data_IF_232692861076
#
_entry.id   IF_232692861076
#
_cell.length_a   1.000
_cell.length_b   1.000
_cell.length_c   1.000
_cell.angle_alpha   90.00
_cell.angle_beta   90.00
_cell.angle_gamma   90.00
#
_symmetry.space_group_name_H-M   'P 1'
#
loop_
_entity.id
_entity.type
_entity.pdbx_description
1 polymer ?
#
# COMPACT_ATOMS: atom_id res chain seq x y z
N UNK A 1 62.54 31.93 -58.43
CA UNK A 1 62.51 31.73 -56.91
C UNK A 1 60.96 31.51 -56.70
N UNK A 2 60.04 31.92 -57.49
CA UNK A 2 58.19 32.49 -56.91
C UNK A 2 57.99 30.45 -57.56
N UNK A 3 58.28 30.08 -58.97
CA UNK A 3 57.78 28.43 -59.05
C UNK A 3 58.23 27.45 -58.04
N UNK A 4 59.09 27.97 -57.26
CA UNK A 4 59.41 26.34 -56.83
C UNK A 4 58.84 26.41 -55.29
N UNK A 5 58.22 27.55 -54.73
CA UNK A 5 57.46 27.43 -53.55
C UNK A 5 56.14 26.78 -53.90
N UNK A 6 55.54 27.00 -54.95
CA UNK A 6 53.82 26.47 -55.60
C UNK A 6 54.46 24.50 -55.27
N UNK A 7 55.35 24.42 -55.65
CA UNK A 7 55.68 22.78 -56.11
C UNK A 7 55.29 22.24 -54.67
N UNK A 8 56.23 22.90 -54.01
CA UNK A 8 55.98 21.96 -52.62
C UNK A 8 55.12 22.39 -51.77
N UNK A 9 54.47 23.63 -52.22
CA UNK A 9 52.97 23.48 -51.41
C UNK A 9 51.91 22.49 -51.43
N UNK A 10 51.56 22.39 -52.54
CA UNK A 10 50.64 21.28 -53.47
C UNK A 10 51.44 19.51 -52.72
N UNK A 11 52.64 19.73 -53.28
CA UNK A 11 53.25 18.15 -52.19
C UNK A 11 53.05 17.63 -51.10
N UNK A 12 53.15 19.06 -50.25
CA UNK A 12 52.78 18.83 -48.59
C UNK A 12 51.54 18.52 -48.75
N UNK A 13 50.57 19.48 -49.35
CA UNK A 13 49.19 19.07 -49.07
C UNK A 13 48.34 17.42 -49.49
N UNK A 14 49.20 17.16 -50.69
CA UNK A 14 49.02 15.76 -51.06
C UNK A 14 49.41 15.01 -50.35
N UNK A 15 50.26 14.54 -49.32
CA UNK A 15 50.77 13.74 -48.03
C UNK A 15 49.98 13.90 -46.59
N UNK A 16 49.15 14.84 -46.67
CA UNK A 16 47.97 14.99 -45.84
C UNK A 16 47.13 14.06 -45.71
N UNK A 17 46.79 14.17 -47.02
CA UNK A 17 45.54 13.32 -47.56
C UNK A 17 45.50 11.48 -47.22
N UNK A 18 46.74 11.36 -47.21
CA UNK A 18 47.07 9.85 -47.09
C UNK A 18 47.12 9.05 -45.76
N UNK A 19 46.94 9.99 -45.02
CA UNK A 19 47.49 9.83 -43.62
C UNK A 19 45.71 9.36 -42.38
N UNK A 20 44.23 9.68 -43.44
CA UNK A 20 43.42 9.10 -42.66
C UNK A 20 42.48 7.63 -43.39
N UNK A 21 43.35 6.62 -43.07
CA UNK A 21 42.76 5.33 -43.61
C UNK A 21 43.07 5.05 -42.15
N UNK A 22 42.53 4.82 -41.37
CA UNK A 22 42.53 3.83 -39.70
C UNK A 22 41.16 3.92 -39.80
N UNK A 23 40.82 3.25 -40.80
CA UNK A 23 39.27 2.40 -40.93
C UNK A 23 39.26 1.92 -39.17
N UNK A 24 38.92 3.07 -37.95
CA UNK A 24 38.62 2.06 -36.90
C UNK A 24 37.38 1.31 -37.14
N UNK A 25 37.79 -0.36 -36.72
CA UNK A 25 37.37 -1.22 -36.69
C UNK A 25 36.67 -1.27 -35.36
N UNK A 26 35.70 -1.03 -35.26
CA UNK A 26 34.47 -1.10 -34.05
C UNK A 26 34.48 -2.24 -33.87
N UNK A 27 35.15 -3.31 -32.48
CA UNK A 27 35.20 -4.03 -32.22
C UNK A 27 33.70 -4.54 -31.44
N UNK A 28 32.89 -4.90 -32.33
CA UNK A 28 31.73 -5.24 -31.64
C UNK A 28 31.75 -6.36 -30.37
N UNK A 29 31.43 -6.16 -28.81
CA UNK A 29 32.06 -6.67 -28.02
C UNK A 29 30.25 -7.05 -27.90
N UNK A 30 30.13 -8.61 -27.58
CA UNK A 30 28.90 -9.32 -26.90
C UNK A 30 28.72 -8.46 -25.53
N UNK A 31 27.85 -8.15 -25.49
CA UNK A 31 26.88 -7.86 -24.33
C UNK A 31 25.40 -8.15 -23.55
N UNK A 32 25.42 -8.59 -22.57
CA UNK A 32 23.12 -8.60 -22.06
C UNK A 32 23.35 -7.35 -20.88
N UNK A 33 22.09 -7.42 -21.42
CA UNK A 33 21.56 -6.01 -20.27
C UNK A 33 20.28 -5.91 -19.93
N UNK A 34 20.07 -5.20 -18.88
CA UNK A 34 17.83 -5.20 -18.31
C UNK A 34 17.54 -4.52 -19.15
N UNK A 35 16.52 -4.42 -19.48
CA UNK A 35 15.41 -2.95 -20.60
C UNK A 35 15.45 -1.93 -19.89
N UNK A 36 15.09 -2.65 -18.42
CA UNK A 36 14.91 -0.94 -17.04
C UNK A 36 15.32 -0.95 -16.06
N UNK A 37 15.53 -0.50 -15.33
CA UNK A 37 16.34 0.03 -13.75
C UNK A 37 15.30 -0.41 -12.85
N UNK A 38 14.07 0.24 -13.15
CA UNK A 38 13.41 0.31 -12.30
C UNK A 38 11.83 -0.05 -12.19
N UNK A 39 10.72 -0.37 -11.54
CA UNK A 39 9.48 -0.74 -11.92
C UNK A 39 8.76 0.16 -10.14
N UNK A 40 7.73 0.37 -10.38
CA UNK A 40 6.64 0.75 -9.24
C UNK A 40 5.75 -0.35 -9.48
N UNK A 41 4.73 -0.82 -9.00
CA UNK A 41 3.77 -1.39 -9.39
C UNK A 41 2.87 -1.37 -7.98
N UNK A 42 1.37 -1.46 -8.44
CA UNK A 42 0.15 -2.46 -7.14
C UNK A 42 0.64 -3.39 -7.50
N UNK A 43 -0.01 -3.81 -5.58
CA UNK A 43 -0.02 -5.32 -5.73
C UNK A 43 -1.50 -5.45 -6.74
N UNK A 44 -2.39 -5.60 -7.24
CA UNK A 44 -2.87 -5.27 -8.13
C UNK A 44 -2.96 -5.44 -9.82
N UNK A 45 -1.44 -5.09 -9.92
CA UNK A 45 -0.94 -4.92 -11.31
C UNK A 45 -1.00 -6.17 -11.75
N UNK A 46 -1.34 -7.08 -11.51
CA UNK A 46 -1.42 -8.13 -12.06
C UNK A 46 0.09 -8.96 -12.64
N UNK A 47 0.28 -8.49 -14.32
CA UNK A 47 1.59 -9.04 -14.82
C UNK A 47 2.58 -8.00 -14.34
N UNK A 48 3.49 -8.42 -14.19
CA UNK A 48 4.66 -7.34 -14.33
C UNK A 48 6.39 -8.13 -15.05
N UNK A 49 6.78 -7.24 -15.93
CA UNK A 49 7.67 -7.88 -17.16
C UNK A 49 9.23 -7.09 -17.32
N UNK A 50 10.06 -7.48 -17.27
CA UNK A 50 11.80 -6.87 -17.58
C UNK A 50 11.90 -7.87 -18.30
N UNK A 51 12.26 -7.00 -19.80
CA UNK A 51 13.32 -7.83 -20.79
C UNK A 51 14.74 -7.90 -20.28
N UNK A 52 15.12 -9.18 -20.84
CA UNK A 52 16.91 -9.58 -20.68
C UNK A 52 17.77 -9.47 -22.06
N UNK A 53 18.06 -8.53 -22.19
CA UNK A 53 18.35 -7.97 -24.31
C UNK A 53 19.60 -8.60 -24.14
N UNK A 54 20.34 -9.53 -25.19
CA UNK A 54 21.70 -9.73 -25.56
C UNK A 54 21.91 -9.50 -27.11
N UNK A 55 22.94 -8.74 -27.38
CA UNK A 55 23.52 -8.04 -28.44
C UNK A 55 25.06 -8.54 -28.74
N UNK A 56 24.83 -8.82 -30.13
CA UNK A 56 26.19 -9.01 -30.92
C UNK A 56 26.67 -10.54 -30.56
N UNK A 57 25.91 -11.05 -30.08
CA UNK A 57 26.46 -12.74 -29.73
C UNK A 57 26.84 -13.59 -31.45
N UNK A 58 27.93 -14.44 -30.72
CA UNK A 58 28.86 -14.67 -31.92
C UNK A 58 28.67 -16.58 -31.83
N UNK A 59 27.79 -16.60 -30.33
CA UNK A 59 26.93 -17.92 -30.43
C UNK A 59 26.50 -18.15 -28.88
N UNK A 60 25.84 -18.93 -28.55
CA UNK A 60 24.80 -19.55 -27.44
C UNK A 60 25.32 -19.08 -26.15
N UNK A 61 24.53 -18.07 -25.04
CA UNK A 61 25.21 -17.17 -24.13
C UNK A 61 24.28 -17.71 -22.73
N UNK A 62 24.33 -18.16 -21.58
CA UNK A 62 24.17 -18.33 -20.18
C UNK A 62 24.17 -16.67 -20.00
N UNK A 63 23.40 -16.73 -18.83
CA UNK A 63 23.50 -15.55 -18.02
C UNK A 63 22.68 -15.66 -16.65
N UNK A 64 23.52 -15.79 -15.51
CA UNK A 64 23.28 -15.98 -14.13
C UNK A 64 22.56 -14.73 -13.76
N UNK A 65 21.21 -15.44 -12.40
CA UNK A 65 20.90 -14.20 -12.20
C UNK A 65 20.24 -14.20 -10.17
N UNK A 66 20.09 -13.46 -9.91
CA UNK A 66 19.91 -13.43 -8.10
C UNK A 66 18.47 -12.39 -7.94
N UNK A 67 17.49 -13.28 -7.42
CA UNK A 67 16.73 -12.06 -7.05
C UNK A 67 16.55 -11.98 -5.43
N UNK A 68 16.72 -10.78 -4.79
CA UNK A 68 16.77 -10.54 -3.62
C UNK A 68 15.87 -9.40 -2.57
N UNK A 69 15.45 -8.69 -1.89
CA UNK A 69 14.48 -8.01 -1.17
C UNK A 69 14.08 -8.23 -0.12
N UNK A 70 12.82 -7.70 0.16
CA UNK A 70 12.16 -8.19 1.21
C UNK A 70 10.58 -8.92 0.55
N UNK A 71 10.35 -8.87 -0.78
CA UNK A 71 9.33 -9.10 -1.59
C UNK A 71 9.73 -10.50 -0.98
N UNK A 72 8.38 -11.42 -0.62
CA UNK A 72 8.28 -12.75 -1.04
C UNK A 72 7.93 -13.53 -1.86
N UNK A 73 8.64 -14.45 -2.55
CA UNK A 73 8.12 -15.72 -3.57
C UNK A 73 6.80 -15.99 -2.72
N UNK A 74 5.52 -16.40 -3.48
CA UNK A 74 4.61 -16.95 -2.80
C UNK A 74 3.41 -16.06 -2.27
N UNK A 75 3.90 -15.11 -1.44
CA UNK A 75 3.31 -14.61 -0.93
C UNK A 75 2.74 -12.63 -1.68
N UNK A 76 4.06 -11.86 -2.11
CA UNK A 76 3.67 -10.92 -2.75
C UNK A 76 3.98 -10.67 -4.60
N UNK A 77 4.98 -12.02 -4.56
CA UNK A 77 4.53 -12.78 -6.39
C UNK A 77 4.95 -13.88 -6.79
N UNK A 78 4.19 -14.34 -7.93
CA UNK A 78 5.06 -16.12 -8.38
C UNK A 78 5.88 -15.30 -9.35
N UNK A 79 6.95 -16.14 -9.25
CA UNK A 79 8.12 -16.12 -10.49
C UNK A 79 8.16 -17.45 -11.11
N UNK A 80 8.31 -17.59 -12.42
CA UNK A 80 7.72 -18.88 -13.09
C UNK A 80 9.40 -19.10 -13.71
N UNK A 81 10.18 -18.50 -13.49
CA UNK A 81 11.81 -19.31 -14.02
C UNK A 81 12.13 -19.29 -12.46
N UNK A 82 12.39 -20.33 -12.06
CA UNK A 82 13.30 -20.70 -10.98
C UNK A 82 14.93 -21.68 -11.41
N UNK A 83 15.08 -21.10 -12.61
CA UNK A 83 16.45 -21.78 -12.70
C UNK A 83 17.82 -20.79 -12.61
N UNK A 84 17.40 -19.20 -11.97
CA UNK A 84 18.71 -18.73 -12.23
C UNK A 84 19.53 -18.28 -13.30
N UNK A 85 19.07 -19.00 -14.16
CA UNK A 85 20.01 -18.40 -15.68
C UNK A 85 18.71 -18.59 -16.74
N UNK A 86 19.19 -17.55 -17.52
CA UNK A 86 18.25 -17.01 -18.83
C UNK A 86 19.56 -17.71 -20.29
N UNK A 87 19.25 -18.32 -20.72
CA UNK A 87 19.33 -18.93 -21.90
C UNK A 87 19.09 -18.20 -23.55
N UNK A 88 20.39 -17.69 -23.78
CA UNK A 88 20.28 -16.94 -25.75
C UNK A 88 20.96 -18.40 -26.54
N UNK A 89 20.47 -18.49 -27.31
CA UNK A 89 20.74 -19.42 -28.48
C UNK A 89 21.83 -18.37 -29.69
N UNK A 90 21.23 -17.18 -29.50
CA UNK A 90 21.36 -15.95 -30.70
C UNK A 90 21.28 -14.43 -29.55
N UNK A 91 21.89 -13.64 -30.20
CA UNK A 91 20.98 -12.06 -30.10
C UNK A 91 19.85 -11.72 -29.88
N UNK A 92 19.14 -11.24 -28.79
CA UNK A 92 17.39 -10.95 -28.82
C UNK A 92 17.59 -10.61 -27.42
N UNK A 93 16.04 -10.89 -27.53
CA UNK A 93 15.25 -10.58 -25.96
C UNK A 93 14.87 -12.11 -25.17
N UNK A 94 14.86 -12.18 -24.51
CA UNK A 94 13.81 -12.91 -23.54
C UNK A 94 13.47 -12.13 -22.12
N UNK A 95 11.74 -12.42 -22.10
CA UNK A 95 11.40 -11.53 -21.00
C UNK A 95 11.12 -12.37 -20.20
N UNK A 96 11.37 -11.68 -18.47
CA UNK A 96 11.49 -12.52 -17.18
C UNK A 96 9.68 -11.90 -16.80
N UNK A 97 9.00 -12.77 -16.14
CA UNK A 97 7.54 -12.30 -15.89
C UNK A 97 7.40 -12.74 -14.34
N UNK A 98 7.10 -11.87 -13.61
CA UNK A 98 6.48 -11.69 -12.28
C UNK A 98 4.95 -11.34 -12.26
N UNK A 99 4.48 -12.37 -11.59
CA UNK A 99 3.10 -12.33 -11.43
C UNK A 99 2.98 -11.95 -10.24
N UNK A 100 2.14 -10.28 -10.08
CA UNK A 100 1.88 -10.11 -8.88
C UNK A 100 0.89 -10.65 -7.86
N UNK A 101 0.55 -10.75 -6.31
CA UNK A 101 -0.13 -11.05 -6.27
C UNK A 101 -1.04 -10.43 -4.69
N UNK A 102 -2.13 -10.05 -5.33
CA UNK A 102 -3.31 -8.92 -5.14
C UNK A 102 -3.58 -9.70 -3.40
N UNK A 103 -3.76 -9.19 -2.58
CA UNK A 103 -3.90 -9.43 -1.03
C UNK A 103 -5.72 -8.70 -0.70
N UNK A 104 -6.60 -8.37 -1.24
CA UNK A 104 -7.81 -7.58 -0.96
C UNK A 104 -8.08 -7.41 0.05
N UNK A 105 -7.78 -6.21 1.11
CA UNK A 105 -8.20 -5.97 2.49
C UNK A 105 -7.27 -6.19 3.37
N UNK A 106 -5.96 -6.78 2.90
CA UNK A 106 -5.01 -7.20 4.22
C UNK A 106 -4.25 -6.49 3.41
N UNK A 107 -3.35 -5.51 4.69
CA UNK A 107 -2.52 -4.49 4.42
C UNK A 107 -0.72 -5.64 4.81
N UNK A 108 -0.21 -5.77 3.97
CA UNK A 108 0.91 -5.77 4.18
C UNK A 108 2.37 -5.28 3.97
N UNK A 109 1.92 -4.18 3.66
CA UNK A 109 3.38 -2.98 3.43
C UNK A 109 3.45 -3.22 1.92
N UNK A 110 4.41 -2.14 1.69
CA UNK A 110 5.21 -2.25 0.20
C UNK A 110 6.38 -2.86 0.67
N UNK A 111 6.75 -4.15 -0.69
CA UNK A 111 7.42 -4.66 -0.42
C UNK A 111 8.67 -4.36 -2.08
N UNK A 112 9.92 -4.68 -1.25
CA UNK A 112 10.90 -4.52 -2.22
C UNK A 112 11.64 -5.28 -3.08
N UNK A 113 11.71 -5.92 -4.64
CA UNK A 113 12.39 -6.52 -5.33
C UNK A 113 13.36 -6.54 -6.05
N UNK A 114 14.50 -7.08 -6.02
CA UNK A 114 15.90 -6.71 -6.65
C UNK A 114 16.31 -8.06 -7.59
N UNK A 115 16.20 -7.74 -8.87
CA UNK A 115 16.76 -9.25 -10.25
C UNK A 115 17.93 -8.43 -10.21
N UNK A 116 19.47 -9.01 -10.39
CA UNK A 116 20.73 -8.66 -10.68
C UNK A 116 21.14 -9.50 -11.41
N UNK A 117 21.80 -9.22 -12.77
CA UNK A 117 22.32 -9.91 -13.43
C UNK A 117 23.70 -10.30 -12.80
N UNK A 118 23.98 -11.68 -12.70
CA UNK A 118 25.67 -11.70 -12.15
C UNK A 118 26.70 -11.62 -13.25
N UNK A 119 26.79 -12.97 -13.99
CA UNK A 119 27.63 -13.48 -14.74
C UNK A 119 27.02 -14.30 -16.02
N UNK A 120 28.07 -13.87 -17.11
CA UNK A 120 27.77 -14.36 -18.72
C UNK A 120 28.66 -15.01 -18.67
N UNK A 121 28.49 -15.78 -20.20
CA UNK A 121 29.23 -16.81 -20.38
C UNK A 121 30.11 -16.60 -21.25
N UNK A 122 31.46 -16.65 -21.01
CA UNK A 122 32.83 -16.41 -21.75
C UNK A 122 32.97 -15.34 -22.73
N UNK A 123 33.58 -14.21 -22.69
CA UNK A 123 33.33 -13.12 -24.04
C UNK A 123 32.10 -12.57 -23.69
N UNK A 124 31.53 -12.47 -23.33
CA UNK A 124 29.87 -12.01 -22.62
C UNK A 124 29.73 -11.38 -21.60
N UNK A 125 29.75 -9.94 -21.98
CA UNK A 125 29.79 -8.73 -20.59
C UNK A 125 28.68 -8.49 -20.19
N UNK A 126 28.53 -8.41 -19.02
CA UNK A 126 27.19 -7.61 -18.55
C UNK A 126 27.16 -5.96 -18.46
N UNK A 127 26.20 -5.53 -18.99
CA UNK A 127 26.28 -4.21 -20.21
C UNK A 127 25.85 -3.29 -18.04
N UNK A 128 25.65 -1.87 -18.52
CA UNK A 128 25.59 -0.56 -17.46
C UNK A 128 24.17 -1.09 -16.39
N UNK A 129 23.32 -1.32 -17.71
CA UNK A 129 22.19 -1.49 -16.55
C UNK A 129 21.86 -3.04 -15.99
N UNK A 130 22.49 -3.46 -15.05
CA UNK A 130 22.56 -5.29 -14.50
C UNK A 130 21.64 -5.38 -13.48
N UNK A 131 20.79 -4.20 -13.07
CA UNK A 131 20.08 -4.62 -11.80
C UNK A 131 18.89 -3.49 -12.41
N UNK A 132 17.50 -4.32 -11.77
CA UNK A 132 16.51 -3.79 -11.74
C UNK A 132 15.43 -4.11 -10.55
N UNK A 133 15.16 -2.82 -10.25
CA UNK A 133 14.55 -3.24 -8.32
C UNK A 133 12.85 -2.57 -9.18
N UNK A 134 12.28 -3.82 -8.15
CA UNK A 134 10.66 -3.28 -8.27
C UNK A 134 9.80 -2.95 -6.84
N UNK A 135 9.36 -1.82 -6.73
CA UNK A 135 8.88 -1.82 -5.43
C UNK A 135 6.85 -2.62 -5.81
N UNK A 136 6.11 -3.36 -5.13
CA UNK A 136 5.29 -3.67 -4.61
C UNK A 136 4.73 -2.60 -3.73
N UNK A 137 3.62 -1.58 -4.46
CA UNK A 137 2.94 -0.74 -3.16
C UNK A 137 1.48 -1.60 -3.07
N UNK A 138 1.49 -1.73 -1.75
CA UNK A 138 0.46 -2.07 -0.86
C UNK A 138 -0.95 -1.13 -1.40
N UNK A 139 -1.82 -1.48 -1.92
CA UNK A 139 -3.10 -0.65 -2.27
C UNK A 139 -4.18 -0.58 -1.32
N UNK A 140 -4.06 -1.09 -0.30
CA UNK A 140 -4.73 -1.29 1.02
C UNK A 140 -4.40 0.34 2.03
N UNK A 141 -5.28 0.62 2.85
CA UNK A 141 -5.27 1.24 3.70
C UNK A 141 -4.88 0.89 5.24
N UNK A 142 -4.08 1.01 6.07
CA UNK A 142 -3.28 0.77 7.23
C UNK A 142 -4.34 0.99 7.81
N UNK A 143 -5.15 0.27 9.29
CA UNK A 143 -5.98 0.27 10.04
C UNK A 143 -5.12 1.04 11.31
N UNK A 144 -4.34 2.49 11.48
CA UNK A 144 -3.32 2.42 12.71
C UNK A 144 -3.99 3.66 13.53
N UNK A 145 -3.73 4.17 14.26
CA UNK A 145 -3.80 5.78 14.88
C UNK A 145 -4.15 6.75 13.55
N UNK A 146 -3.48 6.74 12.60
CA UNK A 146 -3.64 7.77 11.62
C UNK A 146 -4.72 8.08 10.80
N UNK A 147 -5.06 6.51 11.28
CA UNK A 147 -6.41 5.99 10.08
C UNK A 147 -7.96 6.31 10.77
N UNK A 148 -7.53 6.30 12.58
CA UNK A 148 -8.40 5.90 13.15
C UNK A 148 -9.06 7.38 13.74
N UNK A 149 -8.16 8.66 13.84
CA UNK A 149 -8.02 9.61 14.69
C UNK A 149 -8.30 10.79 13.76
N UNK A 150 -9.49 11.64 14.52
CA UNK A 150 -9.91 12.53 13.49
C UNK A 150 -11.57 12.62 13.00
N UNK A 151 -11.99 13.46 12.46
CA UNK A 151 -13.88 13.52 12.04
C UNK A 151 -13.98 12.54 11.04
N UNK A 152 -14.89 12.33 11.45
CA UNK A 152 -15.95 10.52 10.78
C UNK A 152 -17.35 11.68 10.39
N UNK A 153 -17.91 11.59 9.35
CA UNK A 153 -19.46 10.91 9.19
C UNK A 153 -19.93 9.93 10.02
N UNK A 154 -20.67 10.06 11.22
CA UNK A 154 -21.24 9.14 11.48
C UNK A 154 -23.07 9.50 10.96
N UNK A 155 -23.47 8.11 10.75
CA UNK A 155 -24.51 7.26 10.27
C UNK A 155 -25.30 6.14 11.19
N UNK A 156 -26.41 6.91 12.30
CA UNK A 156 -27.20 5.69 12.75
C UNK A 156 -28.27 5.31 12.04
N UNK A 157 -28.26 4.12 12.53
CA UNK A 157 -29.62 3.23 11.90
C UNK A 157 -30.33 3.08 12.93
N UNK A 158 -31.86 3.14 13.24
CA UNK A 158 -32.82 2.60 14.29
C UNK A 158 -33.32 1.37 13.86
N UNK A 159 -32.88 0.00 13.97
CA UNK A 159 -32.69 -0.87 12.98
C UNK A 159 -32.36 -1.10 11.39
N UNK A 160 -32.93 -1.52 10.81
CA UNK A 160 -32.85 -0.92 9.21
C UNK A 160 -32.92 0.66 8.64
N UNK A 161 -33.39 1.74 9.83
CA UNK A 161 -33.63 2.70 9.29
C UNK A 161 -32.58 3.61 9.42
N UNK A 162 -31.95 4.42 8.53
CA UNK A 162 -30.58 5.08 9.09
C UNK A 162 -31.52 7.22 9.20
N UNK A 163 -31.02 7.49 9.76
CA UNK A 163 -31.11 8.52 10.92
C UNK A 163 -30.74 9.51 9.60
N UNK A 164 -30.61 10.90 10.41
CA UNK A 164 -29.34 12.17 9.54
C UNK A 164 -28.37 11.88 9.58
N UNK A 165 -27.29 12.16 9.48
CA UNK A 165 -25.61 11.85 9.50
C UNK A 165 -25.75 13.64 9.89
N UNK A 166 -24.65 12.80 11.27
CA UNK A 166 -23.61 13.79 11.68
C UNK A 166 -22.23 13.59 11.95
N UNK A 167 -21.35 15.01 12.11
CA UNK A 167 -20.07 14.50 12.94
C UNK A 167 -19.66 14.58 14.12
N UNK A 168 -18.82 13.10 13.84
CA UNK A 168 -18.28 12.85 15.45
C UNK A 168 -16.60 12.76 15.56
N UNK A 169 -15.94 12.75 16.14
CA UNK A 169 -14.85 12.98 16.34
C UNK A 169 -14.08 11.67 17.00
N UNK A 170 -13.20 10.57 16.82
CA UNK A 170 -12.37 9.76 17.26
C UNK A 170 -10.89 10.90 17.80
N UNK A 171 -10.34 10.89 19.24
CA UNK A 171 -9.35 11.28 19.12
C UNK A 171 -8.23 10.76 20.39
N UNK A 172 -7.55 10.26 19.68
CA UNK A 172 -6.60 9.21 20.85
C UNK A 172 -6.21 10.27 22.08
N UNK A 173 -5.90 9.19 22.97
CA UNK A 173 -5.73 9.56 24.51
C UNK A 173 -4.59 8.96 25.21
N UNK A 174 -4.34 7.73 24.65
CA UNK A 174 -3.17 6.84 24.74
C UNK A 174 -2.73 6.00 23.87
N UNK A 175 -2.12 5.24 23.92
CA UNK A 175 -1.50 4.41 22.84
C UNK A 175 -2.90 3.00 22.87
N UNK A 176 -3.63 2.81 24.33
CA UNK A 176 -4.37 1.94 24.35
C UNK A 176 -6.12 2.85 24.48
N UNK A 177 -6.08 3.83 24.47
CA UNK A 177 -7.32 4.93 25.13
C UNK A 177 -7.62 5.61 23.85
N UNK A 178 -9.06 5.78 23.54
CA UNK A 178 -9.86 6.52 22.32
C UNK A 178 -10.69 7.31 22.97
N UNK A 179 -11.05 8.51 22.84
CA UNK A 179 -12.33 9.03 23.24
C UNK A 179 -13.25 9.24 21.67
N UNK A 180 -13.94 9.12 22.02
CA UNK A 180 -15.61 9.01 20.40
C UNK A 180 -16.34 10.14 21.44
N UNK A 181 -16.38 11.60 20.61
CA UNK A 181 -16.72 12.56 20.64
C UNK A 181 -18.11 13.08 20.10
N UNK A 182 -19.18 13.72 20.38
CA UNK A 182 -20.14 13.58 19.27
C UNK A 182 -21.33 13.05 18.84
N UNK A 183 -20.90 11.59 19.79
CA UNK A 183 -21.82 10.32 19.27
C UNK A 183 -23.13 11.03 19.50
N UNK A 184 -24.39 10.27 18.14
CA UNK A 184 -25.68 11.07 18.50
C UNK A 184 -25.98 12.56 18.35
N UNK A 185 -24.98 12.90 17.74
CA UNK A 185 -25.22 14.71 17.86
C UNK A 185 -24.91 15.14 19.14
N UNK A 186 -24.88 14.40 20.45
CA UNK A 186 -24.61 14.60 21.63
C UNK A 186 -23.94 15.96 22.96
N UNK A 187 -22.61 15.94 21.64
CA UNK A 187 -21.58 17.34 22.11
C UNK A 187 -20.70 16.39 23.53
N UNK A 188 -20.72 15.37 23.97
CA UNK A 188 -20.30 14.76 25.10
C UNK A 188 -19.23 13.97 24.27
N UNK A 189 -18.29 13.43 25.21
CA UNK A 189 -16.97 12.69 24.91
C UNK A 189 -17.38 11.46 25.96
N UNK A 190 -17.15 10.32 25.06
CA UNK A 190 -17.15 8.80 25.88
C UNK A 190 -15.58 8.17 25.82
N UNK A 191 -15.45 7.53 26.40
CA UNK A 191 -13.96 7.25 26.58
C UNK A 191 -14.29 5.50 26.28
N UNK A 192 -12.96 5.03 25.15
CA UNK A 192 -13.34 3.18 24.75
C UNK A 192 -11.44 2.56 24.99
N UNK A 193 -10.89 1.66 25.33
CA UNK A 193 -10.19 0.80 24.76
C UNK A 193 -10.36 0.82 23.24
N UNK A 194 -8.54 0.71 22.69
CA UNK A 194 -8.66 0.20 21.23
C UNK A 194 -7.65 -1.04 21.67
N UNK A 195 -7.56 -1.71 20.53
CA UNK A 195 -6.31 -2.69 20.39
C UNK A 195 -6.81 -3.03 18.77
N UNK A 196 -4.81 -3.09 18.43
CA UNK A 196 -5.32 -3.22 16.46
C UNK A 196 -4.43 -4.54 16.46
N UNK A 197 -4.83 -5.08 15.63
CA UNK A 197 -4.52 -6.23 14.84
C UNK A 197 -4.06 -5.86 13.43
N UNK A 198 -2.60 -5.95 13.73
CA UNK A 198 -1.74 -6.10 12.40
C UNK A 198 -1.85 -6.93 11.25
N UNK A 199 -2.43 -8.54 11.82
CA UNK A 199 -2.32 -9.41 11.22
C UNK A 199 -3.61 -9.59 9.80
N UNK A 200 -4.56 -8.99 10.41
CA UNK A 200 -6.24 -8.57 10.09
C UNK A 200 -6.27 -7.34 9.26
N UNK A 201 -5.23 -6.53 9.87
CA UNK A 201 -5.02 -5.08 8.98
C UNK A 201 -6.89 -4.32 9.74
N UNK A 202 -6.67 -4.74 11.12
CA UNK A 202 -8.56 -4.27 11.93
C UNK A 202 -7.67 -3.58 13.43
N UNK A 203 -9.01 -2.89 13.55
CA UNK A 203 -9.10 -2.91 15.45
C UNK A 203 -10.36 -3.05 16.30
N UNK A 204 -9.67 -3.16 17.53
CA UNK A 204 -11.41 -3.47 18.10
C UNK A 204 -11.36 -2.42 18.88
N UNK A 205 -12.49 -1.66 19.52
CA UNK A 205 -12.76 -0.86 20.15
C UNK A 205 -13.98 -1.26 21.72
N UNK A 206 -13.71 -0.95 22.43
CA UNK A 206 -15.08 -1.47 23.32
C UNK A 206 -15.04 -0.22 24.50
N UNK A 207 -16.31 0.41 24.62
CA UNK A 207 -16.70 1.54 25.71
C UNK A 207 -17.73 1.33 26.61
N UNK A 208 -16.93 1.85 28.15
CA UNK A 208 -17.56 1.26 29.22
C UNK A 208 -19.11 1.73 29.42
N UNK A 209 -20.05 0.92 29.53
CA UNK A 209 -21.44 1.87 29.98
C UNK A 209 -21.22 2.57 31.14
N UNK A 210 -22.30 3.37 31.27
CA UNK A 210 -23.06 4.82 31.86
C UNK A 210 -22.15 5.84 31.50
N UNK A 211 -21.36 6.29 30.58
CA UNK A 211 -21.14 7.56 29.81
C UNK A 211 -21.94 8.22 29.45
N UNK A 212 -21.79 9.42 29.71
CA UNK A 212 -22.86 10.40 29.33
C UNK A 212 -22.54 10.60 27.83
N UNK A 213 -23.73 10.69 27.30
CA UNK A 213 -23.69 10.61 25.64
C UNK A 213 -24.10 12.11 25.37
N UNK A 214 -25.38 12.62 26.09
CA UNK A 214 -26.06 13.61 26.62
C UNK A 214 -26.63 14.11 27.35
N UNK A 215 -26.23 15.78 27.33
CA UNK A 215 -26.93 16.00 28.59
C UNK A 215 -28.36 16.81 28.52
N UNK A 216 -29.47 16.16 28.02
CA UNK A 216 -30.90 16.88 27.83
C UNK A 216 -31.49 17.25 29.13
N UNK A 217 -30.96 17.26 30.13
CA UNK A 217 -31.76 18.00 31.50
C UNK A 217 -32.80 19.37 30.87
N UNK A 218 -32.46 19.95 29.81
CA UNK A 218 -33.55 21.20 29.40
C UNK A 218 -34.23 20.77 29.03
N UNK A 219 -34.45 19.54 28.53
CA UNK A 219 -35.75 19.01 27.86
C UNK A 219 -36.53 18.68 28.99
N UNK A 220 -36.16 18.09 30.01
CA UNK A 220 -36.54 17.32 31.59
C UNK A 220 -36.37 15.16 31.15
N UNK A 221 -34.94 15.17 30.72
CA UNK A 221 -34.86 14.03 30.64
C UNK A 221 -33.45 13.66 31.47
N UNK A 222 -32.70 14.39 31.64
CA UNK A 222 -31.56 14.39 32.31
C UNK A 222 -30.70 14.39 31.49
N UNK A 223 -29.43 13.35 32.18
CA UNK A 223 -27.94 13.09 31.43
C UNK A 223 -28.57 11.43 31.03
N UNK A 224 -28.13 11.56 29.90
CA UNK A 224 -28.44 10.31 29.29
C UNK A 224 -27.19 9.36 29.18
N UNK A 225 -27.05 8.53 29.87
CA UNK A 225 -25.97 7.42 30.11
C UNK A 225 -25.78 6.37 28.57
N UNK A 226 -25.10 6.10 28.34
CA UNK A 226 -24.72 5.00 27.30
C UNK A 226 -25.45 3.62 27.73
N UNK A 227 -25.89 2.52 27.15
CA UNK A 227 -25.18 1.18 27.60
C UNK A 227 -25.90 0.01 26.54
N UNK A 228 -25.52 -1.27 26.59
CA UNK A 228 -25.38 -2.32 25.22
C UNK A 228 -26.44 -3.56 25.35
N UNK A 229 -26.32 -4.12 24.54
CA UNK A 229 -27.05 -5.81 24.42
C UNK A 229 -26.20 -6.68 25.14
N UNK A 230 -26.71 -7.33 26.36
CA UNK A 230 -26.08 -8.72 26.73
C UNK A 230 -26.37 -9.76 25.93
N UNK A 231 -25.51 -10.82 26.15
CA UNK A 231 -25.19 -11.97 25.24
C UNK A 231 -26.73 -12.37 25.04
N UNK A 232 -27.92 -12.48 25.83
CA UNK A 232 -29.44 -12.66 25.67
C UNK A 232 -29.73 -11.66 25.08
N UNK A 233 -29.63 -10.64 24.54
CA UNK A 233 -30.04 -9.32 23.45
C UNK A 233 -30.73 -8.43 24.82
N UNK A 234 -30.89 -8.72 25.70
CA UNK A 234 -31.36 -7.88 26.43
C UNK A 234 -30.83 -6.52 26.83
N UNK A 235 -31.22 -5.27 26.98
CA UNK A 235 -30.43 -3.99 27.75
C UNK A 235 -29.63 -4.00 28.83
N UNK A 236 -28.77 -3.94 28.81
CA UNK A 236 -28.18 -3.85 29.86
C UNK A 236 -26.57 -2.99 30.31
N UNK A 237 -25.77 -2.77 31.70
CA UNK A 237 -25.16 -2.08 31.91
C UNK A 237 -23.68 -2.70 31.23
N UNK A 238 -23.43 -3.10 30.04
CA UNK A 238 -22.78 -3.89 29.46
C UNK A 238 -21.92 -2.79 27.95
N UNK A 239 -20.43 -3.62 27.57
CA UNK A 239 -20.15 -2.80 26.98
C UNK A 239 -20.51 -2.75 25.43
N UNK A 240 -20.33 -1.81 24.95
CA UNK A 240 -20.35 -1.50 23.56
C UNK A 240 -18.97 -1.54 22.94
N UNK A 241 -19.13 -2.51 22.26
CA UNK A 241 -17.60 -3.09 21.01
C UNK A 241 -17.90 -2.03 19.43
N UNK A 242 -16.75 -2.23 18.58
CA UNK A 242 -16.74 -1.54 17.42
C UNK A 242 -15.68 -2.00 16.99
N UNK A 243 -15.92 -2.62 15.52
CA UNK A 243 -15.07 -3.24 15.03
C UNK A 243 -14.60 -1.79 13.68
N UNK A 244 -13.27 -1.50 13.51
CA UNK A 244 -12.38 -0.62 12.49
C UNK A 244 -12.28 -1.98 11.29
N UNK A 245 -12.33 -1.47 10.82
CA UNK A 245 -11.21 -2.25 8.73
C UNK A 245 -11.26 -0.49 8.26
N UNK A 246 -10.44 -0.77 6.99
CA UNK A 246 -10.12 -0.06 6.56
C UNK A 246 -11.42 0.56 5.77
N UNK A 247 -13.00 -0.29 5.45
CA UNK A 247 -13.77 0.56 5.13
C UNK A 247 -14.50 1.66 5.97
N UNK A 248 -13.92 1.28 7.32
CA UNK A 248 -14.63 2.18 8.55
C UNK A 248 -14.71 2.06 9.53
N UNK A 249 -15.43 2.51 10.66
CA UNK A 249 -15.96 1.53 12.17
C UNK A 249 -17.32 1.63 12.02
N UNK A 250 -17.86 0.60 12.99
CA UNK A 250 -18.85 0.10 12.96
C UNK A 250 -18.94 -0.47 14.32
N UNK A 251 -19.87 0.38 15.01
CA UNK A 251 -20.25 1.02 16.43
C UNK A 251 -21.57 -0.63 16.28
N UNK A 252 -21.23 -1.01 17.61
CA UNK A 252 -22.42 -2.57 17.97
C UNK A 252 -23.59 -1.59 18.64
N UNK A 253 -24.59 -2.41 18.60
CA UNK A 253 -25.66 -1.81 19.25
C UNK A 253 -25.88 -1.33 20.54
N UNK A 254 -26.12 0.01 20.47
CA UNK A 254 -26.39 0.63 21.91
C UNK A 254 -27.30 1.14 22.03
N UNK A 255 -27.80 2.15 23.16
CA UNK A 255 -28.86 2.95 23.43
C UNK A 255 -28.63 4.04 24.55
N UNK A 256 -29.65 4.57 24.61
CA UNK A 256 -29.45 5.85 26.22
C UNK A 256 -30.37 5.35 27.45
N UNK A 257 -30.20 5.67 28.25
CA UNK A 257 -31.25 5.69 29.11
C UNK A 257 -31.48 7.00 29.36
N UNK A 258 -33.08 7.49 29.73
CA UNK A 258 -33.29 8.41 30.58
C UNK A 258 -33.95 8.70 31.66
N UNK A 259 -32.88 9.88 32.46
CA UNK A 259 -32.72 9.52 34.14
C UNK A 259 -33.54 10.18 34.76
N UNK A 260 -34.08 11.52 34.20
CA UNK A 260 -34.88 12.24 34.75
C UNK A 260 -36.57 12.70 34.03
N UNK A 261 -36.94 12.94 35.16
CA UNK A 261 -38.83 13.17 34.33
C UNK A 261 -39.94 11.79 34.12
N UNK A 262 -40.64 12.35 33.36
CA UNK A 262 -41.74 11.20 33.45
C UNK A 262 -41.13 10.11 32.61
N UNK A 263 -40.32 10.35 31.87
CA UNK A 263 -40.02 8.78 30.91
C UNK A 263 -38.38 8.22 31.90
N UNK A 264 -38.14 8.80 33.22
CA UNK A 264 -37.31 8.36 33.55
C UNK A 264 -36.84 6.45 34.06
N UNK A 265 -36.18 5.73 33.60
CA UNK A 265 -35.94 4.81 33.17
C UNK A 265 -36.28 3.99 31.90
N UNK A 266 -36.96 4.66 31.14
CA UNK A 266 -36.98 4.51 29.76
C UNK A 266 -35.86 4.22 29.19
N UNK A 267 -35.94 3.39 28.39
CA UNK A 267 -34.93 3.59 27.07
C UNK A 267 -35.47 4.90 26.06
N UNK A 268 -34.37 5.51 25.01
CA UNK A 268 -34.16 6.29 24.64
C UNK A 268 -35.23 6.34 23.48
N UNK A 269 -34.88 5.02 22.76
CA UNK A 269 -35.92 3.86 21.51
C UNK A 269 -35.59 2.68 21.11
N UNK A 270 -36.90 1.90 21.77
CA UNK A 270 -36.82 0.57 21.77
C UNK A 270 -36.17 -0.34 21.05
N UNK A 271 -36.22 -0.10 19.62
CA UNK A 271 -34.93 -0.76 19.34
C UNK A 271 -33.54 -0.97 19.28
N UNK A 272 -32.98 0.59 19.90
CA UNK A 272 -31.32 1.01 19.80
C UNK A 272 -31.21 1.17 18.37
N UNK A 273 -29.74 1.79 18.39
CA UNK A 273 -28.99 2.27 17.26
C UNK A 273 -28.42 1.23 17.18
N UNK A 274 -27.65 1.51 15.84
CA UNK A 274 -26.37 0.52 15.45
C UNK A 274 -25.62 2.23 14.63
N UNK A 275 -24.54 2.45 14.40
CA UNK A 275 -23.70 3.38 13.74
C UNK A 275 -22.11 2.88 13.19
N UNK A 276 -22.33 3.52 11.68
CA UNK A 276 -21.36 3.55 11.20
C UNK A 276 -21.07 4.88 10.91
N UNK A 277 -19.04 4.48 10.89
CA UNK A 277 -18.34 5.84 10.38
C UNK A 277 -17.59 5.90 9.58
N UNK A 278 -17.81 7.16 8.58
CA UNK A 278 -17.37 6.59 7.08
C UNK A 278 -16.17 8.36 7.18
N UNK A 279 -15.10 7.65 6.79
CA UNK A 279 -14.21 9.23 6.05
C UNK A 279 -15.19 9.63 4.92
#
# INVERSE_FOLDING_TARGET
MKTIYKVFICAAALLSLASCNNKMEYKKVPFVVLSSKTANVKEDAGKVTVDVVAYNLTGPCTVAYTLSGDAVAGKHYNFSDKSGVIQFDESGKKTLQFDIINHPNEYLGNAGLKLELKEASDGVEIGPVKTFSMTILDNDIPVDWAFVEGTWTAQDYKGDTPEDPYKAQFKKIDDTTVALINLWDGGEAIQGTIAFDAATNSATMSFAPRQIVMDASAYGYGLLPILGLNADGQWAWVPINATVTAAGITFGVWNMLITAGEYANYLWVSAGYTTVFTK
#
